data_IF_408207066942
#
_entry.id   IF_408207066942
#
_cell.length_a   1.000
_cell.length_b   1.000
_cell.length_c   1.000
_cell.angle_alpha   90.00
_cell.angle_beta   90.00
_cell.angle_gamma   90.00
#
_symmetry.space_group_name_H-M   'P 1'
#
loop_
_entity.id
_entity.type
_entity.pdbx_description
1 polymer ?
#
# COMPACT_ATOMS: atom_id res chain seq x y z
N UNK A 1 21.47 -29.52 24.61
CA UNK A 1 21.21 -29.35 23.33
C UNK A 1 20.70 -28.30 22.41
N UNK A 2 21.61 -27.89 21.99
CA UNK A 2 21.18 -26.25 21.50
C UNK A 2 20.55 -26.79 20.14
N UNK A 3 19.17 -26.26 19.69
CA UNK A 3 18.83 -26.05 18.34
C UNK A 3 19.04 -24.41 18.20
N UNK A 4 20.29 -24.95 17.21
CA UNK A 4 20.46 -23.76 16.56
C UNK A 4 19.84 -23.81 15.14
N UNK A 5 19.01 -23.06 15.27
CA UNK A 5 17.79 -22.79 14.02
C UNK A 5 18.81 -21.82 12.96
N UNK A 6 19.15 -23.08 11.98
CA UNK A 6 20.27 -22.01 11.25
C UNK A 6 18.95 -21.35 10.17
N UNK A 7 19.09 -19.96 9.83
CA UNK A 7 18.62 -19.56 9.19
C UNK A 7 19.56 -19.15 7.47
N UNK A 8 18.83 -20.01 7.05
CA UNK A 8 19.86 -20.22 5.28
C UNK A 8 19.88 -18.58 5.07
N UNK A 9 20.81 -18.16 4.94
CA UNK A 9 21.30 -17.03 3.90
C UNK A 9 20.77 -16.58 2.66
N UNK A 10 19.86 -16.01 2.39
CA UNK A 10 18.98 -15.49 1.38
C UNK A 10 20.25 -14.85 0.92
N UNK A 11 20.28 -15.69 -0.49
CA UNK A 11 21.47 -15.61 -1.71
C UNK A 11 20.82 -14.78 -2.84
N UNK A 12 20.92 -13.40 -2.01
CA UNK A 12 20.18 -12.10 -2.69
C UNK A 12 20.79 -11.66 -4.75
N UNK A 13 21.35 -13.31 -5.08
CA UNK A 13 21.61 -12.62 -6.55
C UNK A 13 21.03 -13.43 -7.16
N UNK A 14 19.49 -13.40 -7.25
CA UNK A 14 18.47 -13.73 -8.20
C UNK A 14 18.77 -12.36 -8.95
N UNK A 15 18.74 -12.25 -10.04
CA UNK A 15 19.04 -11.01 -11.27
C UNK A 15 17.95 -10.46 -11.13
N UNK A 16 17.52 -9.45 -10.54
CA UNK A 16 16.36 -8.40 -10.73
C UNK A 16 16.11 -8.24 -12.22
N UNK A 17 15.97 -9.46 -12.60
CA UNK A 17 15.24 -9.23 -14.35
C UNK A 17 14.33 -8.29 -14.43
N UNK A 18 14.43 -7.12 -15.17
CA UNK A 18 13.48 -6.15 -15.33
C UNK A 18 12.46 -6.83 -15.55
N UNK A 19 11.14 -7.58 -14.97
CA UNK A 19 10.06 -8.10 -15.42
C UNK A 19 9.27 -6.74 -15.98
N UNK A 20 10.27 -6.29 -17.19
CA UNK A 20 9.23 -5.07 -18.11
C UNK A 20 7.65 -6.17 -17.84
N UNK A 21 6.79 -5.49 -18.21
CA UNK A 21 5.77 -5.90 -18.94
C UNK A 21 4.49 -7.15 -17.87
N UNK A 22 3.55 -6.28 -16.67
CA UNK A 22 2.76 -6.40 -17.15
C UNK A 22 2.30 -6.62 -18.70
N UNK A 23 1.99 -7.61 -19.42
CA UNK A 23 1.00 -7.70 -20.21
C UNK A 23 -0.11 -7.02 -20.43
N UNK A 24 -0.47 -5.87 -20.86
CA UNK A 24 -1.41 -4.78 -21.77
C UNK A 24 -2.59 -5.66 -21.21
N UNK A 25 -2.55 -7.27 -21.51
CA UNK A 25 -3.68 -7.77 -21.90
C UNK A 25 -4.20 -8.14 -20.57
N UNK A 26 -3.71 -8.01 -19.22
CA UNK A 26 -4.27 -8.59 -18.11
C UNK A 26 -5.19 -7.65 -17.59
N UNK A 27 -6.41 -8.12 -18.06
CA UNK A 27 -7.37 -7.96 -17.20
C UNK A 27 -7.77 -8.86 -16.06
N UNK A 28 -6.71 -8.75 -14.84
CA UNK A 28 -6.55 -9.49 -13.49
C UNK A 28 -7.94 -10.02 -13.79
N UNK A 29 -8.34 -11.11 -13.33
CA UNK A 29 -9.43 -12.10 -13.03
C UNK A 29 -9.62 -12.42 -11.87
N UNK A 30 -10.84 -11.82 -11.15
CA UNK A 30 -11.63 -11.79 -10.10
C UNK A 30 -10.84 -13.44 -9.55
N UNK A 31 -10.16 -12.89 -7.97
CA UNK A 31 -9.85 -13.81 -7.27
C UNK A 31 -11.31 -14.91 -6.81
N UNK A 32 -11.26 -16.04 -7.00
CA UNK A 32 -12.10 -16.84 -7.15
C UNK A 32 -12.28 -17.59 -5.48
N UNK A 33 -12.83 -17.99 -4.87
CA UNK A 33 -13.00 -18.78 -3.40
C UNK A 33 -13.07 -20.06 -3.79
N UNK A 34 -11.77 -21.04 -3.21
CA UNK A 34 -11.65 -22.61 -3.60
C UNK A 34 -11.91 -23.32 -2.52
N UNK A 35 -12.61 -23.12 -1.90
CA UNK A 35 -12.51 -23.49 -0.36
C UNK A 35 -11.68 -23.86 0.48
N UNK A 36 -10.17 -23.73 0.22
CA UNK A 36 -8.87 -24.13 0.96
C UNK A 36 -8.99 -23.25 2.78
N UNK A 37 -9.85 -22.52 2.52
CA UNK A 37 -9.62 -21.83 3.57
C UNK A 37 -10.92 -22.36 4.80
N UNK A 38 -11.62 -23.14 4.21
CA UNK A 38 -12.37 -24.18 4.82
C UNK A 38 -11.80 -25.79 5.63
N UNK A 39 -10.33 -25.68 5.81
CA UNK A 39 -9.49 -26.59 6.32
C UNK A 39 -9.09 -26.50 7.80
N UNK A 40 -9.04 -27.29 8.58
CA UNK A 40 -8.36 -27.25 9.85
C UNK A 40 -6.89 -27.27 9.82
N UNK A 41 -6.38 -27.76 8.94
CA UNK A 41 -4.79 -27.46 9.04
C UNK A 41 -4.66 -26.01 8.74
N UNK A 42 -5.77 -25.55 7.59
CA UNK A 42 -5.51 -23.65 7.26
C UNK A 42 -5.78 -23.09 8.30
N UNK A 43 -6.45 -23.32 9.46
CA UNK A 43 -7.14 -22.85 10.41
C UNK A 43 -5.92 -22.89 11.17
N UNK A 44 -4.91 -24.17 11.33
CA UNK A 44 -4.07 -24.06 12.46
C UNK A 44 -2.71 -23.28 12.07
N UNK A 45 -2.62 -23.59 10.64
CA UNK A 45 -1.27 -22.70 10.20
C UNK A 45 -1.81 -21.39 10.15
N UNK A 46 -2.52 -20.59 10.59
CA UNK A 46 -3.07 -19.19 10.17
C UNK A 46 -2.62 -18.85 11.91
N UNK A 47 -3.40 -19.49 12.57
CA UNK A 47 -3.03 -19.64 13.98
C UNK A 47 -1.22 -19.55 14.38
N UNK A 48 -0.47 -20.30 14.14
CA UNK A 48 0.76 -20.39 14.34
C UNK A 48 1.34 -19.03 13.56
N UNK A 49 1.41 -18.92 12.33
CA UNK A 49 1.65 -17.58 11.67
C UNK A 49 1.27 -16.20 12.35
N UNK A 50 0.27 -15.98 13.21
CA UNK A 50 -0.59 -14.93 14.21
C UNK A 50 0.18 -15.07 14.76
N UNK A 51 0.18 -16.17 15.70
CA UNK A 51 1.05 -16.37 16.82
C UNK A 51 2.75 -16.18 17.13
N UNK A 52 3.38 -16.15 15.96
CA UNK A 52 4.69 -16.39 15.89
C UNK A 52 5.28 -15.36 16.64
N UNK A 53 6.51 -14.66 17.43
CA UNK A 53 6.86 -13.83 18.25
C UNK A 53 5.75 -13.75 19.73
N UNK A 54 4.51 -14.29 19.29
CA UNK A 54 3.56 -13.66 20.35
C UNK A 54 3.50 -14.58 21.47
N UNK A 55 3.68 -15.82 21.26
CA UNK A 55 3.13 -16.44 22.50
C UNK A 55 3.64 -16.60 23.66
N UNK A 56 4.49 -15.49 24.13
CA UNK A 56 4.57 -14.95 25.68
C UNK A 56 3.48 -14.08 26.27
N UNK A 57 2.91 -14.11 24.94
CA UNK A 57 1.65 -13.07 25.63
C UNK A 57 0.88 -13.48 25.85
N UNK A 58 0.32 -13.37 27.16
CA UNK A 58 -0.79 -13.97 28.14
C UNK A 58 -2.24 -14.18 27.56
N UNK A 59 -2.64 -13.41 26.58
CA UNK A 59 -3.91 -13.56 26.02
C UNK A 59 -3.84 -14.72 24.90
N UNK A 60 -2.48 -14.74 24.10
CA UNK A 60 -2.10 -15.57 23.44
C UNK A 60 -1.77 -16.94 23.84
N UNK A 61 -1.21 -17.02 25.31
CA UNK A 61 -0.64 -18.15 25.99
C UNK A 61 -2.46 -18.81 26.57
N UNK A 62 -3.48 -17.98 26.89
CA UNK A 62 -4.90 -18.38 27.36
C UNK A 62 -5.62 -19.01 26.33
N UNK A 63 -5.60 -18.42 24.92
CA UNK A 63 -6.16 -18.88 23.66
C UNK A 63 -5.27 -20.04 22.81
N UNK A 64 -3.93 -20.58 23.88
CA UNK A 64 -3.65 -21.76 23.57
C UNK A 64 -3.89 -22.63 23.69
N UNK A 65 -3.93 -22.87 25.07
CA UNK A 65 -4.78 -23.91 26.28
C UNK A 65 -5.71 -25.00 25.39
N UNK A 66 -6.66 -24.06 24.62
CA UNK A 66 -7.66 -24.55 23.81
C UNK A 66 -7.88 -24.55 22.51
N UNK A 67 -6.40 -24.41 22.05
CA UNK A 67 -6.19 -24.43 20.25
C UNK A 67 -7.27 -25.19 19.71
N UNK A 68 -7.31 -26.71 19.57
CA UNK A 68 -7.91 -27.37 18.93
C UNK A 68 -9.52 -27.08 18.93
N UNK A 69 -10.28 -26.43 19.86
CA UNK A 69 -11.58 -25.99 20.40
C UNK A 69 -12.06 -24.55 19.27
N UNK A 70 -11.18 -23.98 19.44
CA UNK A 70 -10.77 -22.49 18.49
C UNK A 70 -10.51 -23.00 17.41
N UNK A 71 -9.68 -23.60 16.90
CA UNK A 71 -9.57 -24.00 15.37
C UNK A 71 -10.66 -24.88 14.43
N UNK A 72 -11.34 -25.58 15.03
CA UNK A 72 -12.82 -25.82 14.84
C UNK A 72 -13.86 -25.13 14.55
N UNK A 73 -14.24 -24.15 15.68
CA UNK A 73 -14.94 -23.21 15.82
C UNK A 73 -14.64 -22.09 14.63
N UNK A 74 -13.42 -21.57 14.30
CA UNK A 74 -12.49 -20.94 13.34
C UNK A 74 -13.33 -21.60 12.21
N UNK A 75 -13.07 -22.83 11.66
CA UNK A 75 -13.42 -23.65 10.34
C UNK A 75 -15.01 -23.13 10.16
N UNK A 76 -15.81 -23.58 11.14
CA UNK A 76 -17.77 -24.32 11.76
C UNK A 76 -17.53 -22.52 10.86
N UNK A 77 -17.19 -21.65 11.67
CA UNK A 77 -17.66 -19.77 11.08
C UNK A 77 -17.41 -19.34 10.01
N UNK A 78 -16.47 -20.23 9.50
CA UNK A 78 -15.29 -19.87 7.50
C UNK A 78 -16.48 -20.49 7.34
N UNK A 79 -16.91 -21.90 7.23
CA UNK A 79 -17.74 -22.98 6.57
C UNK A 79 -19.32 -22.44 6.49
N UNK A 80 -19.72 -21.63 7.75
CA UNK A 80 -21.12 -21.66 7.67
C UNK A 80 -21.33 -20.02 7.51
N UNK A 81 -20.40 -18.89 7.42
CA UNK A 81 -20.55 -18.32 6.87
C UNK A 81 -21.18 -16.93 7.99
N UNK A 82 -20.89 -17.54 9.05
CA UNK A 82 -21.68 -16.91 10.29
C UNK A 82 -20.06 -16.26 11.37
N UNK A 83 -19.40 -16.04 11.47
CA UNK A 83 -18.51 -14.65 11.85
C UNK A 83 -18.30 -13.31 11.66
N UNK A 84 -19.31 -12.75 12.73
CA UNK A 84 -19.08 -11.53 13.24
C UNK A 84 -17.98 -10.88 13.76
N UNK A 85 -17.54 -9.71 13.54
CA UNK A 85 -16.07 -9.41 14.58
C UNK A 85 -16.75 -8.84 16.04
N UNK A 86 -16.06 -9.21 16.91
CA UNK A 86 -16.21 -9.38 18.64
C UNK A 86 -16.27 -8.10 18.64
N UNK A 87 -15.99 -6.77 17.87
CA UNK A 87 -15.77 -5.39 18.50
C UNK A 87 -14.13 -4.71 18.55
N UNK A 88 -14.16 -3.78 18.67
CA UNK A 88 -12.40 -3.39 18.76
C UNK A 88 -12.38 -2.78 20.41
N UNK A 89 -11.44 -2.78 21.57
CA UNK A 89 -10.74 -1.75 22.18
C UNK A 89 -9.51 -1.16 21.21
N UNK A 90 -9.61 0.25 21.81
CA UNK A 90 -9.06 1.26 21.55
C UNK A 90 -7.89 1.62 21.92
N UNK A 91 -6.52 1.48 22.10
CA UNK A 91 -5.21 2.39 22.20
C UNK A 91 -4.50 3.45 21.51
N UNK A 92 -4.18 4.48 22.23
CA UNK A 92 -3.54 5.20 21.80
C UNK A 92 -1.89 5.05 21.62
N UNK A 93 -1.43 5.13 21.16
CA UNK A 93 0.18 5.08 20.75
C UNK A 93 1.08 6.06 20.54
N UNK A 94 1.59 6.18 21.46
CA UNK A 94 1.92 7.85 21.41
C UNK A 94 3.52 7.08 20.19
N UNK A 95 3.95 6.95 19.06
CA UNK A 95 5.36 7.05 18.55
C UNK A 95 5.25 8.29 18.10
N UNK A 96 6.08 8.19 16.71
CA UNK A 96 6.12 9.39 15.80
C UNK A 96 4.93 10.64 15.92
N UNK A 97 3.59 10.05 15.70
CA UNK A 97 2.65 10.73 15.49
C UNK A 97 1.49 9.94 16.40
N UNK A 98 0.77 10.54 17.28
CA UNK A 98 -0.69 9.69 18.06
C UNK A 98 -1.16 8.50 17.19
N UNK A 99 -1.42 7.57 17.31
CA UNK A 99 -2.70 6.92 16.63
C UNK A 99 -3.21 6.14 17.48
N UNK A 100 -4.12 5.35 17.20
CA UNK A 100 -5.49 5.10 17.48
C UNK A 100 -5.40 3.85 17.05
N UNK A 101 -5.48 2.62 17.82
CA UNK A 101 -5.00 1.19 17.29
C UNK A 101 -6.37 0.47 17.95
N UNK A 102 -7.30 -0.35 16.81
CA UNK A 102 -8.23 -0.93 17.25
C UNK A 102 -7.69 -2.34 17.61
N UNK A 103 -7.85 -2.71 18.48
CA UNK A 103 -7.24 -3.96 18.93
C UNK A 103 -8.35 -5.01 19.22
N UNK A 104 -8.34 -6.11 18.29
CA UNK A 104 -9.19 -7.33 18.02
C UNK A 104 -8.68 -8.18 19.19
N UNK A 105 -10.24 -9.15 19.38
CA UNK A 105 -9.69 -10.34 20.44
C UNK A 105 -9.04 -11.43 19.76
N UNK A 106 -8.30 -12.09 20.01
CA UNK A 106 -7.29 -12.99 19.35
C UNK A 106 -7.76 -13.78 18.83
N UNK A 107 -9.17 -14.37 19.02
CA UNK A 107 -10.03 -14.92 18.12
C UNK A 107 -10.27 -14.29 16.77
N UNK A 108 -10.11 -13.46 16.87
CA UNK A 108 -10.90 -12.33 15.48
C UNK A 108 -9.84 -12.04 14.59
N UNK A 109 -8.35 -12.12 14.92
CA UNK A 109 -6.90 -12.49 14.56
C UNK A 109 -6.61 -13.97 13.72
N UNK A 110 -7.09 -14.78 14.86
CA UNK A 110 -7.05 -16.06 14.14
C UNK A 110 -8.37 -16.36 12.97
N UNK A 111 -9.22 -16.04 12.95
CA UNK A 111 -10.28 -16.17 11.68
C UNK A 111 -9.81 -15.24 10.49
N UNK A 112 -9.45 -14.15 10.95
CA UNK A 112 -8.80 -13.39 9.58
C UNK A 112 -7.94 -13.99 8.61
N UNK A 113 -6.64 -13.99 10.23
CA UNK A 113 -5.56 -15.14 9.26
C UNK A 113 -5.93 -16.15 8.80
N UNK A 114 -6.80 -17.23 9.16
CA UNK A 114 -7.51 -18.26 8.32
C UNK A 114 -8.17 -18.10 7.16
N UNK A 115 -8.78 -16.94 7.06
CA UNK A 115 -9.81 -16.38 6.32
C UNK A 115 -8.75 -16.08 4.62
N UNK A 116 -7.70 -15.77 4.91
CA UNK A 116 -7.09 -14.90 4.18
C UNK A 116 -5.95 -15.88 3.61
N UNK A 117 -5.28 -16.35 4.21
CA UNK A 117 -4.28 -17.49 4.13
C UNK A 117 -4.06 -17.95 2.95
N UNK A 118 -4.95 -18.59 2.36
CA UNK A 118 -4.93 -19.15 0.85
C UNK A 118 -5.05 -18.26 -0.25
N UNK A 119 -5.70 -16.93 0.16
CA UNK A 119 -5.89 -16.58 -0.38
C UNK A 119 -4.74 -15.00 -1.07
N UNK A 120 -3.52 -14.81 -0.08
CA UNK A 120 -2.50 -13.91 0.28
C UNK A 120 -2.09 -13.56 -1.26
N UNK A 121 -1.31 -14.73 -1.48
CA UNK A 121 -0.62 -14.91 -3.45
C UNK A 121 -1.57 -14.29 -4.33
N UNK A 122 -2.84 -14.60 -4.74
CA UNK A 122 -3.53 -13.94 -5.68
C UNK A 122 -4.01 -12.29 -5.10
N UNK A 123 -3.68 -12.35 -4.10
CA UNK A 123 -4.10 -10.51 -3.19
C UNK A 123 -3.07 -9.99 -3.91
N UNK A 124 -1.88 -10.75 -3.56
CA UNK A 124 -0.45 -9.86 -3.56
C UNK A 124 -0.61 -9.58 -5.25
N UNK A 125 -0.13 -10.24 -5.68
CA UNK A 125 -0.75 -10.47 -7.63
C UNK A 125 -1.40 -9.21 -8.12
N UNK A 126 -2.60 -8.80 -7.35
CA UNK A 126 -3.13 -7.54 -7.51
C UNK A 126 -2.66 -6.41 -6.79
N UNK A 127 -1.68 -6.11 -6.47
CA UNK A 127 -1.00 -5.10 -5.53
C UNK A 127 0.48 -4.70 -6.30
N UNK A 128 0.29 -4.02 -6.65
CA UNK A 128 1.66 -3.13 -7.60
C UNK A 128 3.18 -3.48 -7.06
N UNK A 129 3.96 -4.00 -7.52
CA UNK A 129 5.05 -4.24 -7.48
C UNK A 129 6.18 -3.21 -6.91
N UNK A 130 5.84 -2.00 -7.25
CA UNK A 130 6.57 -0.64 -6.60
C UNK A 130 5.71 -0.31 -4.93
N UNK A 131 4.88 -1.12 -4.63
CA UNK A 131 4.13 -0.77 -3.64
C UNK A 131 4.33 -1.93 -2.23
N UNK A 132 5.54 -2.06 -1.87
CA UNK A 132 5.87 -3.70 -1.06
C UNK A 132 5.54 -3.30 -0.18
N UNK A 133 5.14 -2.70 0.78
CA UNK A 133 4.88 -2.05 2.35
C UNK A 133 4.32 -3.35 3.13
N UNK A 134 3.46 -4.24 2.33
CA UNK A 134 2.74 -5.51 2.61
C UNK A 134 2.97 -6.92 3.24
N UNK A 135 3.96 -6.60 1.33
CA UNK A 135 4.20 -7.94 0.98
C UNK A 135 5.55 -8.77 1.68
N UNK A 136 5.14 -10.06 1.79
CA UNK A 136 6.26 -11.17 2.58
C UNK A 136 7.67 -10.94 2.34
N UNK A 137 8.55 -10.68 3.51
CA UNK A 137 9.74 -10.10 2.78
C UNK A 137 10.14 -9.35 2.21
N UNK A 138 9.13 -8.08 2.45
CA UNK A 138 9.22 -6.75 1.56
C UNK A 138 9.21 -5.57 2.86
N UNK A 139 9.31 -4.46 2.03
CA UNK A 139 8.92 -2.87 3.09
C UNK A 139 9.59 -2.05 2.92
N UNK A 140 9.78 -1.34 3.89
CA UNK A 140 10.57 -0.05 4.10
C UNK A 140 11.71 -0.32 3.08
N UNK A 141 12.55 -1.16 3.79
CA UNK A 141 13.99 -1.56 2.94
C UNK A 141 13.76 -1.84 1.58
N UNK A 142 13.23 -3.08 1.12
CA UNK A 142 13.01 -3.17 -0.07
C UNK A 142 12.58 -1.67 -0.93
N UNK A 143 11.84 -0.96 -0.45
CA UNK A 143 11.48 0.08 -1.13
C UNK A 143 12.64 1.31 -1.30
N UNK A 144 13.84 1.02 -0.36
CA UNK A 144 14.75 2.21 -0.04
C UNK A 144 15.78 1.34 -0.72
N UNK A 145 15.68 0.27 -1.03
CA UNK A 145 16.88 -0.54 -2.28
C UNK A 145 16.29 -0.48 -3.63
N UNK A 146 14.98 -0.31 -3.87
CA UNK A 146 14.18 0.26 -5.16
C UNK A 146 14.93 1.42 -5.56
N UNK A 147 14.40 2.26 -4.72
CA UNK A 147 14.95 3.96 -5.25
C UNK A 147 16.57 3.94 -5.11
N UNK A 148 17.43 3.31 -4.05
CA UNK A 148 18.49 3.55 -4.41
C UNK A 148 19.13 3.02 -5.76
N UNK A 149 19.10 2.07 -5.83
CA UNK A 149 19.57 1.43 -6.78
C UNK A 149 18.87 1.99 -8.13
N UNK A 150 18.13 2.46 -8.85
CA UNK A 150 17.41 2.92 -9.59
C UNK A 150 18.82 4.34 -9.52
N UNK A 151 18.36 5.42 -8.50
CA UNK A 151 19.33 6.91 -8.61
C UNK A 151 20.20 6.49 -9.29
N UNK A 152 21.09 5.48 -8.31
CA UNK A 152 22.69 5.39 -9.04
C UNK A 152 22.82 4.31 -10.35
N UNK A 153 21.92 3.62 -10.39
CA UNK A 153 21.98 3.29 -11.76
C UNK A 153 21.55 4.01 -13.39
N UNK A 154 21.15 5.33 -12.79
CA UNK A 154 20.72 6.54 -13.92
C UNK A 154 21.81 7.61 -13.48
N UNK A 155 22.91 7.65 -13.91
CA UNK A 155 23.68 9.29 -13.64
C UNK A 155 22.84 10.84 -13.80
N UNK A 156 22.20 10.59 -14.86
CA UNK A 156 21.02 11.35 -15.87
C UNK A 156 20.15 12.00 -14.72
N UNK A 157 19.64 11.23 -13.39
CA UNK A 157 18.61 11.31 -12.77
C UNK A 157 18.73 12.51 -12.09
N UNK A 158 19.89 13.18 -11.91
CA UNK A 158 20.10 14.63 -10.50
C UNK A 158 19.43 15.62 -11.19
N UNK A 159 19.05 15.82 -13.01
CA UNK A 159 18.05 16.80 -13.39
C UNK A 159 16.92 16.67 -13.89
N UNK A 160 16.52 15.48 -12.59
CA UNK A 160 15.41 15.19 -12.86
C UNK A 160 14.34 15.78 -11.29
N UNK A 161 13.39 15.82 -11.60
CA UNK A 161 12.19 16.43 -10.71
C UNK A 161 11.71 15.23 -10.13
N UNK A 162 11.15 15.47 -8.75
CA UNK A 162 10.23 14.25 -8.29
C UNK A 162 9.05 15.35 -7.31
N UNK A 163 7.73 14.49 -7.10
CA UNK A 163 6.96 14.92 -6.02
C UNK A 163 6.63 13.51 -5.27
N UNK A 164 6.16 14.19 -3.96
CA UNK A 164 5.69 12.82 -2.74
C UNK A 164 4.55 13.62 -2.65
N UNK A 165 3.77 12.70 -2.43
CA UNK A 165 1.91 12.85 -1.98
C UNK A 165 1.96 12.52 -0.83
N UNK A 166 1.68 12.24 0.40
CA UNK A 166 0.93 11.90 1.31
C UNK A 166 -0.13 12.03 1.42
N UNK A 167 -0.89 11.01 2.02
CA UNK A 167 -2.59 11.08 2.35
C UNK A 167 -2.71 11.05 3.52
N UNK A 168 -3.74 12.13 4.09
CA UNK A 168 -3.91 12.34 5.57
C UNK A 168 -4.72 11.51 6.06
N UNK A 169 -4.51 11.14 7.12
CA UNK A 169 -5.58 9.88 7.98
C UNK A 169 -5.86 8.96 6.75
N UNK A 170 -5.02 8.45 5.93
CA UNK A 170 -5.30 7.58 5.14
C UNK A 170 -6.09 6.36 5.49
N UNK A 171 -5.55 5.53 6.88
CA UNK A 171 -6.98 4.70 7.52
C UNK A 171 -8.31 5.00 7.93
N UNK A 172 -7.81 6.60 8.56
CA UNK A 172 -8.73 6.73 9.38
C UNK A 172 -9.92 7.18 8.65
N UNK A 173 -9.79 8.16 6.93
CA UNK A 173 -10.53 8.49 5.83
C UNK A 173 -10.97 7.34 5.07
N UNK A 174 -10.36 6.55 5.04
CA UNK A 174 -10.87 5.72 3.94
C UNK A 174 -12.40 5.21 4.23
N UNK A 175 -12.61 5.60 2.71
CA UNK A 175 -14.16 5.12 2.75
C UNK A 175 -14.79 3.96 1.96
N UNK A 176 -15.95 3.15 2.94
CA UNK A 176 -16.37 2.01 3.10
C UNK A 176 -16.80 1.93 1.82
N UNK A 177 -17.95 2.26 0.92
CA UNK A 177 -18.42 2.56 -0.46
C UNK A 177 -17.12 2.18 -1.53
N UNK A 178 -16.29 3.08 -1.43
CA UNK A 178 -14.74 2.88 -1.99
C UNK A 178 -14.23 1.81 -1.64
N UNK A 179 -13.71 1.28 -1.34
CA UNK A 179 -13.18 0.47 -0.34
C UNK A 179 -13.90 -1.14 -0.66
N UNK A 180 -15.45 -1.13 -0.40
CA UNK A 180 -16.18 -2.27 -1.01
C UNK A 180 -16.25 -2.61 -2.23
N UNK A 181 -16.49 -1.24 -3.08
CA UNK A 181 -16.92 -1.69 -4.64
C UNK A 181 -15.03 -1.96 -5.00
N UNK A 182 -13.87 -1.38 -4.31
CA UNK A 182 -12.99 -1.97 -4.43
C UNK A 182 -12.32 -3.48 -4.46
N UNK A 183 -13.17 -4.15 -3.87
CA UNK A 183 -13.07 -5.42 -3.11
C UNK A 183 -13.72 -6.18 -3.97
N UNK A 184 -15.22 -5.63 -4.54
CA UNK A 184 -16.00 -6.25 -5.85
C UNK A 184 -14.98 -6.31 -6.66
N UNK A 185 -14.46 -5.89 -7.03
CA UNK A 185 -14.09 -5.63 -8.40
C UNK A 185 -12.49 -6.65 -8.68
N UNK A 186 -11.74 -7.25 -6.90
CA UNK A 186 -11.35 -7.69 -7.15
C UNK A 186 -11.26 -9.56 -6.53
N UNK A 187 -12.26 -9.84 -6.01
CA UNK A 187 -13.21 -10.81 -5.61
C UNK A 187 -14.52 -11.28 -6.26
N UNK A 188 -14.49 -12.51 -6.74
CA UNK A 188 -15.71 -13.04 -6.76
C UNK A 188 -16.81 -13.41 -5.55
N UNK A 189 -17.98 -13.06 -6.02
CA UNK A 189 -18.94 -13.46 -5.38
C UNK A 189 -18.77 -14.59 -4.52
N UNK A 190 -19.13 -14.81 -2.96
CA UNK A 190 -18.71 -15.99 -2.26
C UNK A 190 -18.54 -15.37 -0.33
N UNK A 191 -18.51 -16.45 0.09
CA UNK A 191 -18.32 -16.36 2.18
C UNK A 191 -17.20 -14.97 1.82
N UNK A 192 -16.01 -15.46 1.11
CA UNK A 192 -14.60 -15.00 1.50
C UNK A 192 -15.18 -13.71 1.87
N UNK A 193 -15.56 -12.67 0.28
CA UNK A 193 -15.89 -11.14 -0.20
C UNK A 193 -16.83 -10.87 1.13
N UNK A 194 -18.04 -11.61 1.79
CA UNK A 194 -19.04 -11.41 2.31
C UNK A 194 -18.36 -11.25 3.86
N UNK A 195 -17.29 -12.34 3.84
CA UNK A 195 -16.61 -12.00 5.74
C UNK A 195 -15.65 -10.61 5.51
N UNK A 196 -15.42 -10.15 4.34
CA UNK A 196 -14.42 -9.01 3.83
C UNK A 196 -15.11 -7.55 4.29
N UNK A 197 -16.40 -7.85 3.72
CA UNK A 197 -17.34 -6.58 3.93
C UNK A 197 -17.63 -6.86 5.41
N UNK A 198 -17.93 -7.39 5.93
CA UNK A 198 -18.23 -7.62 7.55
C UNK A 198 -17.23 -7.49 8.76
N UNK A 199 -16.32 -7.37 7.88
CA UNK A 199 -14.83 -6.78 8.93
C UNK A 199 -14.97 -5.45 8.35
N UNK A 200 -15.34 -4.82 7.45
CA UNK A 200 -15.32 -3.69 7.22
C UNK A 200 -16.21 -2.62 7.75
N UNK A 201 -17.37 -3.14 7.49
CA UNK A 201 -18.65 -2.89 8.34
C UNK A 201 -18.23 -2.70 9.72
N UNK A 202 -17.61 -3.78 10.45
CA UNK A 202 -17.50 -3.75 11.73
C UNK A 202 -16.88 -2.31 12.54
N UNK A 203 -16.13 -2.01 11.80
CA UNK A 203 -15.64 -0.41 12.17
C UNK A 203 -16.23 0.64 11.79
N UNK A 204 -16.68 1.50 12.55
CA UNK A 204 -17.77 2.51 12.17
C UNK A 204 -17.17 3.68 10.85
N UNK A 205 -15.92 3.73 10.77
CA UNK A 205 -14.79 4.54 9.92
C UNK A 205 -13.88 4.19 9.53
N UNK A 206 -13.35 4.45 8.30
CA UNK A 206 -12.21 3.97 7.74
C UNK A 206 -11.45 2.31 7.87
N UNK A 207 -10.54 1.90 8.14
CA UNK A 207 -10.50 0.91 8.37
C UNK A 207 -9.47 0.73 10.13
N UNK A 208 -9.84 -0.48 10.80
CA UNK A 208 -9.56 -0.58 12.18
C UNK A 208 -7.96 -0.95 12.01
N UNK A 209 -7.12 0.33 12.26
CA UNK A 209 -5.75 -0.06 12.35
C UNK A 209 -5.33 -1.24 13.72
N UNK A 210 -4.65 -2.26 13.24
CA UNK A 210 -4.00 -3.64 14.32
C UNK A 210 -4.75 -4.53 13.82
N UNK A 211 -5.12 -4.41 12.71
CA UNK A 211 -5.66 -6.01 12.17
C UNK A 211 -4.57 -6.08 10.74
N UNK A 212 -4.53 -7.79 10.46
CA UNK A 212 -4.12 -7.86 9.26
C UNK A 212 -4.88 -7.44 7.92
N UNK A 213 -5.94 -7.17 8.05
CA UNK A 213 -6.99 -7.42 7.03
C UNK A 213 -6.87 -5.82 6.50
N UNK A 214 -6.73 -5.17 7.62
CA UNK A 214 -7.05 -3.45 7.37
C UNK A 214 -5.51 -3.52 6.72
N UNK A 215 -4.32 -3.70 6.32
CA UNK A 215 -2.99 -3.61 5.64
C UNK A 215 -3.44 -3.63 5.07
N UNK A 216 -3.98 -4.72 4.41
CA UNK A 216 -4.83 -5.60 2.93
C UNK A 216 -5.17 -4.14 2.70
N UNK A 217 -6.34 -3.53 3.11
CA UNK A 217 -7.29 -2.79 2.46
C UNK A 217 -6.53 -1.44 2.06
N UNK A 218 -5.89 -1.35 2.91
CA UNK A 218 -4.22 -0.39 2.68
C UNK A 218 -3.73 -0.38 1.59
N UNK A 219 -3.54 -1.42 1.27
CA UNK A 219 -2.96 -1.87 -0.54
C UNK A 219 -3.60 -1.65 -1.88
N UNK A 220 -5.13 -2.59 -1.15
CA UNK A 220 -6.40 -2.62 -2.25
C UNK A 220 -6.63 -1.69 -2.56
N UNK A 221 -6.65 -0.49 -1.49
CA UNK A 221 -7.93 0.39 -2.10
C UNK A 221 -6.93 1.52 -3.07
N UNK A 222 -6.03 0.93 -3.32
CA UNK A 222 -4.83 2.29 -4.01
C UNK A 222 -4.46 1.28 -5.62
N UNK A 223 -4.80 0.10 -5.28
CA UNK A 223 -3.76 -0.36 -6.12
C UNK A 223 -4.65 -0.23 -7.42
N UNK A 224 -5.76 0.31 -7.59
CA UNK A 224 -6.41 0.80 -9.24
C UNK A 224 -5.32 1.84 -9.45
N UNK A 225 -5.24 3.06 -8.76
CA UNK A 225 -4.24 3.69 -8.83
C UNK A 225 -3.05 3.89 -8.86
N UNK A 226 -2.40 2.45 -8.41
CA UNK A 226 -1.14 2.13 -8.69
C UNK A 226 -0.81 2.04 -10.42
N UNK A 227 -2.04 1.69 -10.97
CA UNK A 227 -1.65 0.62 -11.95
C UNK A 227 -2.31 1.94 -13.18
N UNK A 228 -2.87 3.06 -12.66
CA UNK A 228 -2.56 3.93 -13.41
C UNK A 228 -1.39 4.53 -13.35
N UNK A 229 -0.72 4.41 -12.77
CA UNK A 229 0.49 4.98 -12.39
C UNK A 229 1.58 4.66 -13.32
N UNK A 230 1.46 3.08 -13.31
CA UNK A 230 2.06 2.12 -14.37
C UNK A 230 1.27 1.38 -14.67
N UNK A 231 0.67 2.89 -16.16
CA UNK A 231 -0.10 2.13 -17.43
C UNK A 231 -0.35 1.03 -17.93
N UNK A 232 -0.64 0.09 -16.52
CA UNK A 232 -1.56 -1.01 -16.79
C UNK A 232 -3.30 -0.83 -16.99
N UNK A 233 -3.16 0.00 -17.50
CA UNK A 233 -4.98 0.32 -18.52
C UNK A 233 -5.11 -0.30 -19.62
N UNK A 234 -6.12 -0.92 -20.24
CA UNK A 234 -6.84 -0.36 -21.22
C UNK A 234 -7.50 0.48 -22.13
N UNK A 235 -6.25 1.68 -21.61
CA UNK A 235 -6.99 3.21 -21.62
C UNK A 235 -6.18 3.30 -23.11
N UNK A 236 -5.35 2.77 -23.41
CA UNK A 236 -4.90 3.84 -25.28
C UNK A 236 -5.69 2.95 -26.12
N UNK A 237 -5.86 1.32 -25.83
CA UNK A 237 -6.38 0.65 -26.81
C UNK A 237 -8.20 0.37 -26.98
N UNK A 238 -8.59 1.83 -25.85
CA UNK A 238 -10.04 2.29 -25.62
C UNK A 238 -10.15 3.45 -26.04
N UNK A 239 -10.50 4.08 -27.14
CA UNK A 239 -10.88 5.72 -27.28
C UNK A 239 -12.02 6.06 -26.31
N UNK A 240 -12.81 5.52 -26.01
CA UNK A 240 -13.94 5.83 -25.46
C UNK A 240 -13.68 6.01 -23.68
N UNK A 241 -12.52 5.05 -23.46
CA UNK A 241 -11.95 4.94 -21.90
C UNK A 241 -10.65 6.36 -22.38
N UNK A 242 -9.54 6.93 -22.87
CA UNK A 242 -9.42 7.85 -23.34
C UNK A 242 -9.76 9.05 -23.21
N UNK A 243 -11.02 9.38 -24.39
CA UNK A 243 -11.82 10.55 -24.21
C UNK A 243 -12.53 11.03 -23.26
N UNK A 244 -13.25 10.19 -22.14
CA UNK A 244 -13.51 10.05 -20.93
C UNK A 244 -12.26 10.29 -19.81
N UNK A 245 -11.38 10.30 -19.87
CA UNK A 245 -10.18 10.43 -18.80
C UNK A 245 -9.82 11.77 -19.37
N UNK A 246 -9.57 12.20 -20.22
CA UNK A 246 -9.23 13.46 -20.80
C UNK A 246 -10.23 14.19 -20.59
N UNK A 247 -11.43 14.31 -21.27
CA UNK A 247 -12.22 15.21 -21.18
C UNK A 247 -12.92 15.65 -19.46
N UNK A 248 -12.78 14.75 -19.02
CA UNK A 248 -13.44 14.42 -17.63
C UNK A 248 -12.59 15.13 -16.47
N UNK A 249 -11.45 14.58 -16.61
CA UNK A 249 -10.07 15.39 -15.45
C UNK A 249 -9.49 16.27 -15.83
N UNK A 250 -9.20 16.47 -17.49
CA UNK A 250 -8.11 17.21 -17.73
C UNK A 250 -9.64 18.67 -17.95
N UNK A 251 -10.84 18.48 -18.45
CA UNK A 251 -11.84 19.74 -18.58
C UNK A 251 -11.61 20.17 -17.00
N UNK A 252 -12.04 19.52 -16.21
CA UNK A 252 -12.50 19.98 -14.88
C UNK A 252 -11.33 20.68 -14.67
N UNK A 253 -10.02 20.33 -14.25
CA UNK A 253 -8.77 20.52 -13.83
C UNK A 253 -8.34 22.30 -14.09
N UNK A 254 -8.96 22.22 -15.66
CA UNK A 254 -8.58 23.50 -15.91
C UNK A 254 -9.56 24.73 -15.58
N UNK A 255 -10.54 23.77 -15.44
CA UNK A 255 -11.53 25.11 -14.76
C UNK A 255 -11.14 25.33 -12.90
N UNK A 256 -10.35 24.41 -12.49
CA UNK A 256 -9.59 24.37 -10.86
C UNK A 256 -8.25 25.09 -10.72
N UNK A 257 -7.81 25.38 -11.78
CA UNK A 257 -6.41 25.83 -11.68
C UNK A 257 -6.05 27.17 -11.07
N UNK A 258 -4.84 26.98 -10.12
CA UNK A 258 -5.32 28.22 -9.00
C UNK A 258 -3.93 28.47 -8.90
N UNK A 259 -2.80 28.18 -9.30
CA UNK A 259 -1.17 28.85 -9.27
C UNK A 259 -0.68 29.29 -10.77
N UNK A 260 -0.01 30.11 -10.69
CA UNK A 260 0.86 30.68 -11.96
C UNK A 260 1.10 29.89 -12.98
N UNK A 261 1.84 28.76 -12.72
CA UNK A 261 2.20 27.56 -13.86
C UNK A 261 1.20 26.89 -14.30
N UNK A 262 -0.07 26.41 -13.36
CA UNK A 262 -1.11 25.94 -13.75
C UNK A 262 -1.81 26.50 -14.80
N UNK A 263 -1.97 28.10 -14.41
CA UNK A 263 -2.47 29.07 -15.62
C UNK A 263 -1.66 29.53 -16.76
N UNK A 264 -0.33 28.97 -16.86
CA UNK A 264 0.71 29.11 -18.47
C UNK A 264 0.34 27.95 -19.11
N UNK A 265 0.14 26.86 -18.55
CA UNK A 265 0.08 25.54 -18.86
C UNK A 265 -1.37 25.51 -19.37
N UNK A 266 -2.70 25.81 -19.18
CA UNK A 266 -3.77 26.19 -19.24
C UNK A 266 -3.98 26.99 -20.42
N UNK A 267 -3.13 28.29 -20.50
CA UNK A 267 -3.19 28.98 -21.79
C UNK A 267 -2.52 28.12 -23.34
N UNK A 268 -1.75 27.13 -22.96
CA UNK A 268 -1.84 26.36 -24.12
C UNK A 268 -3.02 25.30 -24.77
N UNK A 269 -3.85 25.50 -23.90
CA UNK A 269 -5.49 24.80 -23.76
C UNK A 269 -5.50 23.29 -23.45
N UNK A 270 -6.59 22.49 -23.58
CA UNK A 270 -7.18 21.66 -22.94
C UNK A 270 -6.09 20.27 -24.13
N UNK A 271 -6.31 20.47 -25.54
CA UNK A 271 -5.89 19.96 -26.10
C UNK A 271 -4.19 19.53 -25.59
N UNK A 272 -3.61 20.54 -25.91
CA UNK A 272 -2.28 19.89 -25.09
C UNK A 272 -2.33 19.30 -24.25
N UNK A 273 -2.82 19.29 -23.22
CA UNK A 273 -3.10 18.36 -21.39
C UNK A 273 -3.25 17.21 -22.15
N UNK A 274 -4.34 17.02 -22.51
CA UNK A 274 -4.74 15.66 -23.67
C UNK A 274 -3.24 15.22 -23.86
N UNK A 275 -2.83 15.73 -24.90
CA UNK A 275 -1.52 15.42 -25.45
C UNK A 275 -0.78 14.92 -24.57
N UNK A 276 -0.25 15.71 -23.85
CA UNK A 276 0.71 15.41 -22.91
C UNK A 276 0.34 13.82 -22.07
N UNK A 277 -0.71 14.20 -21.30
CA UNK A 277 -1.75 12.94 -20.91
C UNK A 277 -1.21 11.53 -21.41
N UNK A 278 -1.49 11.87 -22.52
CA UNK A 278 -1.16 10.18 -23.59
C UNK A 278 -0.02 10.15 -24.05
N UNK A 279 0.98 11.27 -24.22
CA UNK A 279 2.73 11.04 -24.48
C UNK A 279 2.97 9.98 -22.54
N UNK A 280 2.34 10.54 -21.83
CA UNK A 280 2.00 10.08 -20.47
C UNK A 280 2.27 8.56 -20.10
N UNK A 281 0.87 8.46 -20.86
CA UNK A 281 0.64 6.56 -20.93
C UNK A 281 1.11 6.15 -22.29
N UNK A 282 1.49 6.18 -23.02
CA UNK A 282 2.17 5.70 -24.05
C UNK A 282 4.21 5.55 -23.61
N UNK A 283 4.60 6.75 -23.53
CA UNK A 283 6.14 6.60 -23.20
C UNK A 283 6.50 6.16 -21.91
N UNK A 284 6.17 6.19 -20.51
CA UNK A 284 6.10 5.49 -20.05
C UNK A 284 7.09 5.56 -18.64
N UNK A 285 8.15 5.97 -19.22
CA UNK A 285 9.08 6.56 -18.33
C UNK A 285 9.13 7.79 -16.68
N UNK A 286 7.91 6.59 -16.08
CA UNK A 286 7.57 7.09 -14.58
C UNK A 286 8.49 6.36 -14.02
N UNK A 287 9.05 6.97 -12.83
CA UNK A 287 9.53 6.33 -11.34
C UNK A 287 8.66 6.55 -10.32
N UNK A 288 8.04 5.21 -10.39
CA UNK A 288 6.56 5.41 -10.00
C UNK A 288 7.06 4.61 -8.19
N UNK A 289 6.45 4.62 -7.04
CA UNK A 289 6.53 3.89 -5.89
C UNK A 289 5.96 4.58 -4.94
N UNK A 290 4.93 3.85 -4.50
CA UNK A 290 4.04 3.83 -3.21
C UNK A 290 4.42 2.95 -1.62
N UNK A 291 4.25 3.89 -0.89
CA UNK A 291 4.16 3.00 0.15
C UNK A 291 3.53 3.54 1.46
N UNK A 292 2.57 2.47 1.19
CA UNK A 292 0.95 3.24 2.04
C UNK A 292 0.30 4.05 1.62
N UNK A 293 0.46 4.91 2.30
CA UNK A 293 -0.28 6.27 2.53
C UNK A 293 1.00 7.36 1.54
N UNK A 294 2.25 7.28 1.02
CA UNK A 294 3.25 8.00 0.47
C UNK A 294 3.66 7.49 -0.86
N UNK A 295 2.93 8.44 -2.09
CA UNK A 295 3.39 8.04 -3.41
C UNK A 295 4.68 8.88 -3.68
N UNK A 296 5.74 8.41 -4.82
CA UNK A 296 7.32 9.20 -5.14
C UNK A 296 6.48 8.83 -6.25
N UNK A 297 6.64 10.04 -7.27
CA UNK A 297 6.99 9.53 -8.44
C UNK A 297 7.92 10.77 -9.04
N UNK A 298 9.01 10.76 -10.12
CA UNK A 298 10.18 10.82 -10.92
C UNK A 298 10.39 11.34 -11.69
N UNK A 299 10.41 12.58 -12.47
CA UNK A 299 10.46 12.38 -14.44
C UNK A 299 11.23 13.71 -14.51
N UNK A 300 12.04 13.56 -15.76
CA UNK A 300 12.91 14.76 -15.73
C UNK A 300 12.29 15.71 -16.66
N UNK A 301 10.61 15.93 -17.47
CA UNK A 301 10.10 16.88 -17.42
C UNK A 301 9.14 17.79 -16.45
N UNK A 302 10.16 18.77 -15.59
CA UNK A 302 8.92 19.57 -14.62
C UNK A 302 7.75 19.68 -15.03
N UNK A 303 7.15 20.12 -16.03
CA UNK A 303 5.81 20.50 -16.21
C UNK A 303 5.13 19.64 -16.60
N UNK A 304 5.57 18.38 -16.96
CA UNK A 304 4.80 17.33 -17.26
C UNK A 304 4.49 16.47 -15.94
N UNK A 305 5.85 16.96 -14.89
CA UNK A 305 5.54 16.14 -14.06
C UNK A 305 4.38 17.02 -13.04
N UNK A 306 4.44 18.29 -12.85
CA UNK A 306 3.54 19.01 -12.56
C UNK A 306 1.96 18.68 -13.01
N UNK A 307 1.62 18.26 -14.26
CA UNK A 307 0.47 18.02 -14.46
C UNK A 307 0.25 16.27 -13.97
N UNK A 308 1.53 15.55 -13.79
CA UNK A 308 1.07 14.39 -13.09
C UNK A 308 0.39 14.34 -11.75
N UNK A 309 1.21 15.21 -10.88
CA UNK A 309 0.56 15.57 -9.64
C UNK A 309 -0.78 15.84 -9.71
N UNK A 310 -0.81 16.82 -10.47
CA UNK A 310 -2.48 17.65 -10.13
C UNK A 310 -3.77 16.59 -10.50
N UNK A 311 -3.43 15.78 -11.36
CA UNK A 311 -4.16 14.70 -12.32
C UNK A 311 -3.86 13.83 -11.15
N UNK A 312 -3.13 13.03 -10.13
CA UNK A 312 -2.90 12.31 -9.31
C UNK A 312 -3.57 12.66 -8.05
N UNK A 313 -3.55 14.56 -7.81
CA UNK A 313 -4.19 14.42 -6.78
C UNK A 313 -5.72 14.51 -6.76
N UNK A 314 -6.28 14.79 -8.18
CA UNK A 314 -7.61 15.02 -8.32
C UNK A 314 -8.24 13.95 -8.28
N UNK A 315 -7.61 12.42 -8.94
CA UNK A 315 -8.03 10.85 -9.15
C UNK A 315 -8.26 10.50 -7.96
N UNK A 316 -7.29 10.70 -6.48
CA UNK A 316 -7.28 10.45 -5.09
C UNK A 316 -8.14 11.28 -4.67
N UNK A 317 -8.32 12.40 -5.13
CA UNK A 317 -9.95 13.13 -4.30
C UNK A 317 -11.13 12.66 -4.70
N UNK A 318 -11.51 12.41 -5.78
CA UNK A 318 -12.34 12.04 -6.56
C UNK A 318 -13.01 10.76 -6.63
N UNK A 319 -11.87 9.81 -7.04
CA UNK A 319 -12.15 8.27 -6.77
C UNK A 319 -12.13 7.88 -5.33
N UNK A 320 -11.63 8.45 -4.69
CA UNK A 320 -10.59 7.75 -3.57
C UNK A 320 -10.94 8.23 -2.17
N UNK A 321 -12.30 9.62 -2.69
CA UNK A 321 -11.81 10.98 -1.30
C UNK A 321 -10.99 10.83 -0.33
N UNK A 322 -9.73 10.97 -1.05
CA UNK A 322 -8.30 10.86 -0.24
C UNK A 322 -8.36 12.21 0.38
N UNK A 323 -7.35 13.00 1.30
CA UNK A 323 -7.29 14.43 1.69
C UNK A 323 -5.81 14.32 1.28
N UNK A 324 -5.17 14.41 0.57
CA UNK A 324 -3.54 15.21 0.76
C UNK A 324 -3.54 16.37 1.53
N UNK A 325 -1.80 15.85 2.36
CA UNK A 325 -1.64 16.78 2.83
C UNK A 325 -0.86 17.93 1.80
N UNK A 326 -0.67 18.97 2.31
CA UNK A 326 -0.17 20.40 1.83
C UNK A 326 1.08 20.39 1.04
N UNK A 327 1.82 19.33 1.49
CA UNK A 327 3.73 19.47 1.11
C UNK A 327 3.81 18.54 -0.08
N UNK A 328 3.23 19.07 -1.24
CA UNK A 328 3.46 17.88 -2.58
C UNK A 328 4.51 19.16 -4.17
N UNK A 329 5.33 19.66 -3.35
CA UNK A 329 5.93 20.80 -4.29
C UNK A 329 6.53 19.51 -5.05
N UNK A 330 6.82 20.16 -6.81
CA UNK A 330 7.83 19.69 -7.23
C UNK A 330 9.46 19.95 -7.05
N UNK A 331 10.54 19.36 -6.85
CA UNK A 331 11.63 19.75 -6.15
C UNK A 331 12.29 18.91 -7.26
N UNK A 332 13.69 19.18 -7.40
CA UNK A 332 14.66 18.82 -8.29
C UNK A 332 15.47 17.91 -7.82
N UNK A 333 15.53 16.61 -7.92
CA UNK A 333 16.18 15.04 -7.60
C UNK A 333 17.21 15.44 -6.65
N UNK A 334 18.40 16.60 -7.39
CA UNK A 334 19.86 17.10 -6.34
C UNK A 334 19.34 17.23 -4.79
N UNK A 335 18.03 18.22 -4.76
CA UNK A 335 17.77 18.51 -3.43
C UNK A 335 17.72 17.33 -2.59
N UNK A 336 17.33 16.18 -3.17
CA UNK A 336 17.38 14.75 -1.86
C UNK A 336 15.62 14.56 -1.85
N UNK A 337 15.35 13.70 -2.09
CA UNK A 337 14.04 12.74 -2.37
C UNK A 337 13.64 12.56 -0.27
N UNK A 338 12.75 12.74 -0.04
CA UNK A 338 12.51 12.47 1.75
C UNK A 338 11.18 11.89 1.73
N UNK A 339 11.49 10.39 1.77
CA UNK A 339 10.41 9.07 1.81
C UNK A 339 10.80 8.39 2.96
N UNK A 340 9.56 8.33 3.84
CA UNK A 340 9.86 7.05 4.71
C UNK A 340 10.71 7.00 5.98
N UNK A 341 11.14 8.23 5.99
CA UNK A 341 12.75 8.27 7.32
C UNK A 341 14.16 8.61 6.66
N UNK A 342 14.11 7.94 5.18
CA UNK A 342 15.40 8.37 4.47
C UNK A 342 15.50 9.80 3.59
N UNK A 343 16.64 10.26 3.39
CA UNK A 343 16.57 11.33 2.38
C UNK A 343 17.79 10.68 1.62
N UNK A 344 17.33 10.40 0.02
CA UNK A 344 18.10 9.73 -0.71
C UNK A 344 18.62 10.77 -2.07
N UNK A 345 19.99 10.85 -1.83
CA UNK A 345 20.28 11.59 -3.11
C UNK A 345 21.01 10.90 -3.88
N UNK A 346 21.75 11.21 -5.49
CA UNK A 346 22.47 10.41 -6.49
C UNK A 346 23.37 9.54 -5.46
N UNK A 347 24.45 9.91 -5.41
CA UNK A 347 25.27 9.41 -4.29
C UNK A 347 25.24 8.44 -3.25
N UNK A 348 24.53 8.67 -2.46
CA UNK A 348 24.29 8.20 -0.91
C UNK A 348 22.40 8.38 -0.14
N UNK A 349 22.06 7.39 0.36
CA UNK A 349 21.06 7.48 1.21
C UNK A 349 21.78 7.84 2.85
N UNK A 350 20.59 8.99 3.19
CA UNK A 350 20.84 9.16 4.99
C UNK A 350 19.34 9.04 5.73
N UNK A 351 19.77 8.24 6.65
CA UNK A 351 18.66 8.76 7.71
C UNK A 351 18.19 9.94 8.23
N UNK A 352 16.86 10.13 7.94
CA UNK A 352 16.62 11.63 8.50
C UNK A 352 16.87 11.90 9.74
N UNK A 353 17.20 13.75 10.59
CA UNK A 353 17.56 13.51 11.29
C UNK A 353 16.85 13.26 12.47
N UNK A 354 15.61 12.81 12.63
CA UNK A 354 14.65 12.49 13.60
C UNK A 354 15.09 11.55 13.89
N UNK A 355 14.97 10.97 13.18
CA UNK A 355 15.15 8.82 13.16
C UNK A 355 16.72 8.63 13.74
N UNK A 356 17.58 9.52 13.36
CA UNK A 356 19.25 9.82 13.77
C UNK A 356 19.11 9.80 15.23
N UNK A 357 17.85 10.95 15.82
CA UNK A 357 18.10 11.27 17.21
C UNK A 357 16.89 9.88 17.93
N UNK A 358 16.19 9.28 17.52
CA UNK A 358 15.54 8.44 17.98
C UNK A 358 16.45 7.31 18.32
N UNK A 359 17.10 7.18 17.42
CA UNK A 359 18.22 5.90 17.79
C UNK A 359 18.89 6.20 18.62
N UNK A 360 19.87 7.62 19.08
CA UNK A 360 20.32 7.68 19.87
C UNK A 360 20.03 7.93 21.41
N UNK A 361 18.38 8.03 20.97
CA UNK A 361 18.06 8.00 22.58
C UNK A 361 17.37 6.83 22.90
N UNK A 362 17.48 5.59 22.27
CA UNK A 362 17.17 4.46 22.87
C UNK A 362 18.24 3.63 23.23
N UNK A 363 19.68 4.19 22.09
CA UNK A 363 20.78 3.50 22.72
C UNK A 363 21.12 4.17 24.31
N UNK A 364 21.09 5.38 24.37
CA UNK A 364 21.62 5.95 25.91
C UNK A 364 20.05 5.44 27.32
N UNK A 365 19.05 4.88 26.65
CA UNK A 365 17.88 4.16 27.66
C UNK A 365 18.47 2.93 27.82
N UNK A 366 19.28 2.41 27.03
CA UNK A 366 19.72 0.96 27.22
C UNK A 366 21.27 1.00 28.25
N UNK A 367 22.20 1.75 27.62
CA UNK A 367 23.43 2.17 28.36
C UNK A 367 22.94 2.45 30.05
N UNK A 368 22.04 3.82 30.43
CA UNK A 368 21.50 3.33 31.35
C UNK A 368 20.75 2.05 31.93
N UNK A 369 19.86 1.42 31.62
CA UNK A 369 19.52 -0.07 32.26
C UNK A 369 20.66 -1.06 32.56
N UNK A 370 21.95 -0.91 31.77
CA UNK A 370 22.76 -1.65 32.17
C UNK A 370 23.73 -1.20 33.41
N UNK A 371 23.82 0.01 33.94
CA UNK A 371 24.17 0.53 34.98
C UNK A 371 22.96 0.56 36.30
#
# INVERSE_FOLDING_TARGET
>A
AERHTRRTPFTGDQQIQHVSHSNPDCKMRRIKQNGENESIENAREAFERFADEKHKRWNVMRYEQDIDLHVHQVVCDIVNDTFSPSGYSEKWIFDKKPRKLAKAPVYDHHIEAAALLPYEKAVYDHISWHAPAVRPGLGTHALMRFIRNELFANEQLDVYYNFVLDIHHYFPLMDHFFLKRKIDNKFKKGKFRNFIHRVIDSYPHGAPLGIKMAQLFGMLYLADFDRLMERCFDILDNPEKLAYWTSHYIAEWCVTARSPDEMKMLSRGPQFLALRFRLFLEEGIIHYYRFVDKILVIHEDKVFLRCIRDISIMVLTRDYRAVINGDYQVRPVWMGIRLCGYTFMHERVTVSKRNKQEVARRAHKLQKKDD
#
